data_IF_812275868080
#
_entry.id   IF_812275868080
#
_cell.length_a   1.000
_cell.length_b   1.000
_cell.length_c   1.000
_cell.angle_alpha   90.00
_cell.angle_beta   90.00
_cell.angle_gamma   90.00
#
_symmetry.space_group_name_H-M   'P 1'
#
loop_
_entity.id
_entity.type
_entity.pdbx_description
1 polymer ?
#
# COMPACT_ATOMS: atom_id res chain seq x y z
N UNK A 1 -1.29 29.67 -36.11
CA UNK A 1 -2.42 29.31 -36.65
C UNK A 1 -2.69 28.25 -35.33
N UNK A 2 -4.01 28.50 -35.21
CA UNK A 2 -4.84 27.43 -34.45
C UNK A 2 -4.91 26.34 -35.32
N UNK A 3 -4.29 25.01 -35.21
CA UNK A 3 -4.65 23.97 -36.05
C UNK A 3 -6.07 23.55 -35.86
N UNK A 4 -6.60 23.44 -36.93
CA UNK A 4 -7.87 23.33 -37.29
C UNK A 4 -8.17 21.85 -36.75
N UNK A 5 -8.63 20.90 -35.76
CA UNK A 5 -9.13 20.21 -35.40
C UNK A 5 -10.68 20.45 -36.19
N UNK A 6 -11.10 19.22 -36.71
CA UNK A 6 -11.82 18.60 -37.27
C UNK A 6 -12.79 18.64 -36.10
N UNK A 7 -14.08 19.40 -36.02
CA UNK A 7 -15.09 19.25 -34.71
C UNK A 7 -15.89 18.71 -34.54
N UNK A 8 -15.25 17.37 -34.80
CA UNK A 8 -16.31 16.01 -34.68
C UNK A 8 -15.15 15.16 -33.97
N UNK A 9 -14.15 15.20 -33.22
CA UNK A 9 -13.64 14.42 -32.04
C UNK A 9 -14.08 15.18 -31.00
N UNK A 10 -14.18 13.79 -30.20
CA UNK A 10 -14.16 13.88 -28.85
C UNK A 10 -13.41 14.88 -28.01
N UNK A 11 -13.47 15.51 -26.92
CA UNK A 11 -12.11 16.29 -26.28
C UNK A 11 -11.32 15.22 -25.82
N UNK A 12 -9.85 15.18 -25.98
CA UNK A 12 -9.11 14.09 -25.44
C UNK A 12 -8.86 15.11 -23.44
N UNK A 13 -9.66 13.76 -22.79
CA UNK A 13 -9.80 14.61 -21.77
C UNK A 13 -8.69 14.49 -20.68
N UNK A 14 -7.44 13.60 -21.21
CA UNK A 14 -6.51 13.72 -20.33
C UNK A 14 -5.80 14.86 -19.78
N UNK A 15 -5.77 16.20 -21.26
CA UNK A 15 -4.66 16.88 -22.11
C UNK A 15 -5.90 18.45 -22.09
N UNK A 16 -7.06 18.11 -22.25
CA UNK A 16 -7.85 19.04 -23.50
C UNK A 16 -9.47 19.02 -22.32
N UNK A 17 -9.86 20.52 -22.23
CA UNK A 17 -11.14 20.36 -21.36
C UNK A 17 -11.57 21.37 -21.94
N UNK A 18 -11.01 22.64 -23.02
CA UNK A 18 -11.75 23.50 -23.81
C UNK A 18 -11.22 23.19 -24.77
N UNK A 19 -11.88 24.12 -25.86
CA UNK A 19 -12.39 24.48 -27.40
C UNK A 19 -13.13 23.87 -27.85
N UNK A 20 -12.72 23.56 -29.26
CA UNK A 20 -14.13 23.43 -30.22
C UNK A 20 -13.92 21.84 -30.53
N UNK A 21 -14.32 20.83 -29.55
CA UNK A 21 -14.38 19.21 -29.61
C UNK A 21 -15.44 19.09 -28.74
N UNK A 22 -16.06 17.64 -28.99
CA UNK A 22 -17.05 17.08 -28.54
C UNK A 22 -17.29 16.77 -27.33
N UNK A 23 -17.76 17.13 -26.40
CA UNK A 23 -18.18 16.60 -25.10
C UNK A 23 -17.24 17.87 -24.04
N UNK A 24 -17.30 18.87 -24.48
CA UNK A 24 -16.02 19.77 -23.63
C UNK A 24 -16.91 19.88 -22.39
N UNK A 25 -18.21 20.50 -22.90
CA UNK A 25 -18.87 20.98 -21.46
C UNK A 25 -19.31 19.67 -20.18
N UNK A 26 -19.30 18.31 -21.29
CA UNK A 26 -19.36 17.06 -20.12
C UNK A 26 -17.78 17.09 -19.09
N UNK A 27 -16.52 17.16 -20.02
CA UNK A 27 -15.30 16.90 -19.75
C UNK A 27 -15.07 18.45 -18.48
N UNK A 28 -15.88 19.04 -18.70
CA UNK A 28 -15.55 20.37 -17.53
C UNK A 28 -16.30 20.48 -16.32
N UNK A 29 -17.66 19.92 -16.91
CA UNK A 29 -18.07 19.09 -15.23
C UNK A 29 -17.49 18.36 -14.76
N UNK A 30 -17.06 16.76 -15.28
CA UNK A 30 -16.01 16.05 -14.64
C UNK A 30 -14.86 16.99 -13.77
N UNK A 31 -14.34 17.20 -14.88
CA UNK A 31 -13.03 18.33 -13.69
C UNK A 31 -13.42 19.26 -12.80
N UNK A 32 -14.69 19.69 -12.51
CA UNK A 32 -14.93 20.58 -11.59
C UNK A 32 -15.44 19.75 -10.22
N UNK A 33 -16.21 18.52 -10.77
CA UNK A 33 -16.29 17.87 -9.29
C UNK A 33 -14.91 16.84 -9.10
N UNK A 34 -13.98 16.52 -9.55
CA UNK A 34 -13.16 16.34 -9.20
C UNK A 34 -11.87 17.32 -8.38
N UNK A 35 -12.05 18.44 -8.90
CA UNK A 35 -11.66 19.45 -7.64
C UNK A 35 -11.96 19.61 -7.03
N UNK A 36 -13.07 19.33 -6.45
CA UNK A 36 -14.02 19.62 -5.08
C UNK A 36 -13.61 18.49 -4.35
N UNK A 37 -13.61 16.64 -4.66
CA UNK A 37 -13.31 15.74 -4.67
C UNK A 37 -11.54 15.89 -4.01
N UNK A 38 -10.88 16.01 -5.16
CA UNK A 38 -9.72 16.44 -4.40
C UNK A 38 -9.04 17.16 -3.37
N UNK A 39 -9.92 18.52 -3.83
CA UNK A 39 -9.89 19.06 -2.25
C UNK A 39 -9.76 18.52 -1.34
N UNK A 40 -11.10 17.99 -0.59
CA UNK A 40 -11.56 17.34 0.33
C UNK A 40 -10.55 16.19 0.64
N UNK A 41 -10.06 15.65 -0.33
CA UNK A 41 -9.17 14.15 -0.01
C UNK A 41 -7.57 14.76 0.19
N UNK A 42 -7.44 16.02 -0.06
CA UNK A 42 -5.48 16.80 0.15
C UNK A 42 -6.32 17.37 1.75
N UNK A 43 -7.45 17.85 2.27
CA UNK A 43 -7.20 17.98 3.61
C UNK A 43 -7.54 17.06 4.23
N UNK A 44 -7.88 15.97 4.69
CA UNK A 44 -8.54 14.73 5.00
C UNK A 44 -6.83 13.76 4.88
N UNK A 45 -6.01 14.12 3.82
CA UNK A 45 -4.45 13.01 3.83
C UNK A 45 -3.82 14.03 4.64
N UNK A 46 -3.43 15.47 4.44
CA UNK A 46 -2.85 16.41 4.96
C UNK A 46 -2.99 16.38 6.80
N UNK A 47 -4.16 16.40 7.16
CA UNK A 47 -4.78 15.77 8.16
C UNK A 47 -4.31 14.93 9.33
N UNK A 48 -4.36 13.45 8.40
CA UNK A 48 -3.64 12.16 8.93
C UNK A 48 -2.18 12.98 9.06
N UNK A 49 -1.63 13.04 7.96
CA UNK A 49 -0.08 13.54 8.00
C UNK A 49 0.36 14.16 9.47
N UNK A 50 0.18 15.60 9.42
CA UNK A 50 -0.08 16.57 10.61
C UNK A 50 -0.48 15.81 11.95
N UNK A 51 -1.07 15.10 12.18
CA UNK A 51 -1.56 14.07 13.18
C UNK A 51 -0.76 12.88 13.64
N UNK A 52 -0.16 12.27 12.47
CA UNK A 52 1.00 10.95 12.61
C UNK A 52 1.94 11.54 12.71
N UNK A 53 2.74 12.19 11.93
CA UNK A 53 4.10 13.23 12.15
C UNK A 53 3.92 13.80 13.53
N UNK A 54 3.37 15.07 13.58
CA UNK A 54 3.54 16.37 14.53
C UNK A 54 2.85 15.61 15.96
N UNK A 55 1.52 15.51 16.26
CA UNK A 55 0.96 14.86 17.70
C UNK A 55 1.85 13.27 17.86
N UNK A 56 1.92 11.99 17.28
CA UNK A 56 2.24 11.13 17.53
C UNK A 56 3.79 10.97 17.02
N UNK A 57 4.75 11.83 16.90
CA UNK A 57 6.08 11.25 16.67
C UNK A 57 6.33 10.54 15.75
N UNK A 58 5.37 10.41 14.77
CA UNK A 58 5.82 9.00 13.67
C UNK A 58 6.66 9.48 12.56
N UNK A 59 7.71 8.72 12.01
CA UNK A 59 8.43 9.14 10.69
C UNK A 59 7.77 8.53 9.56
N UNK A 60 7.65 8.94 8.55
CA UNK A 60 7.25 8.40 7.26
C UNK A 60 8.31 6.97 6.81
N UNK A 61 9.27 7.26 7.18
CA UNK A 61 10.31 6.53 6.41
C UNK A 61 11.73 6.33 7.43
N UNK A 62 12.36 4.77 7.77
CA UNK A 62 13.41 5.12 8.73
C UNK A 62 14.29 4.46 7.74
N UNK A 63 15.57 5.39 7.98
CA UNK A 63 17.09 4.64 7.37
C UNK A 63 17.42 3.56 9.10
N UNK A 64 17.39 2.65 8.56
CA UNK A 64 18.43 1.45 9.17
C UNK A 64 19.58 1.74 8.69
N UNK A 65 20.39 1.66 9.70
CA UNK A 65 22.38 1.76 9.71
C UNK A 65 22.47 0.61 9.73
N UNK A 66 21.91 -0.56 10.00
CA UNK A 66 22.51 -1.67 10.62
C UNK A 66 22.66 -2.51 9.21
N UNK A 67 20.64 -2.33 8.20
CA UNK A 67 20.62 -3.22 7.30
C UNK A 67 21.07 -2.03 5.40
N UNK A 68 21.58 -0.84 5.94
CA UNK A 68 21.95 -0.05 4.81
C UNK A 68 20.63 0.39 4.33
N UNK A 69 19.32 0.26 4.73
CA UNK A 69 17.86 -0.28 3.90
C UNK A 69 17.01 1.33 4.10
N UNK A 70 16.46 1.68 3.42
CA UNK A 70 15.27 2.24 3.44
C UNK A 70 14.12 1.55 3.70
N UNK A 71 13.32 1.86 4.79
CA UNK A 71 12.24 1.37 5.44
C UNK A 71 10.92 2.00 5.42
N UNK A 72 10.19 2.16 4.21
CA UNK A 72 9.02 2.82 4.42
C UNK A 72 7.79 2.63 5.58
N UNK A 73 7.63 3.55 6.31
CA UNK A 73 6.19 3.08 7.15
C UNK A 73 4.84 2.69 6.34
N UNK A 74 4.29 1.66 6.57
CA UNK A 74 3.32 1.42 5.14
C UNK A 74 2.31 2.26 5.01
N UNK A 75 1.50 2.91 6.09
CA UNK A 75 0.71 4.24 6.33
C UNK A 75 1.00 5.42 6.13
N UNK A 76 2.23 5.53 6.43
CA UNK A 76 2.19 6.78 5.96
C UNK A 76 2.73 7.11 5.06
N UNK A 77 3.85 6.27 4.57
CA UNK A 77 4.26 6.38 3.21
C UNK A 77 2.81 6.39 2.70
N UNK A 78 1.65 5.79 2.46
CA UNK A 78 1.16 5.38 1.45
C UNK A 78 0.13 6.79 1.36
N UNK A 79 -0.23 7.62 2.82
CA UNK A 79 -0.81 8.62 3.16
C UNK A 79 -0.14 9.68 2.61
N UNK A 80 1.12 9.87 2.36
CA UNK A 80 2.21 10.73 1.67
C UNK A 80 1.88 10.87 0.33
N UNK A 81 2.18 9.80 -0.12
CA UNK A 81 1.95 9.97 -1.97
C UNK A 81 1.01 10.12 -2.35
N UNK A 82 -0.56 9.37 -1.44
CA UNK A 82 -1.72 10.06 -1.62
C UNK A 82 -2.26 11.40 -1.62
N UNK A 83 -1.29 12.26 -0.93
CA UNK A 83 -1.33 13.64 -0.75
C UNK A 83 -0.84 14.24 -1.93
N UNK A 84 0.43 13.54 -2.43
CA UNK A 84 0.71 14.46 -3.36
C UNK A 84 0.01 13.88 -4.86
N UNK A 85 -0.85 12.62 -4.64
CA UNK A 85 -1.59 12.29 -5.96
C UNK A 85 -2.43 13.70 -6.34
N UNK A 86 -3.69 13.34 -4.82
CA UNK A 86 -4.51 14.87 -4.67
C UNK A 86 -3.90 15.87 -4.93
N UNK A 87 -2.88 16.77 -4.65
CA UNK A 87 -2.63 17.88 -5.24
C UNK A 87 -2.21 18.09 -6.64
N UNK A 88 -1.36 17.32 -7.45
CA UNK A 88 -0.92 17.07 -8.63
C UNK A 88 -2.25 16.76 -9.21
N UNK A 89 -3.33 16.05 -8.84
CA UNK A 89 -4.50 16.10 -9.44
C UNK A 89 -5.19 17.06 -9.53
N UNK A 90 -5.63 17.83 -8.48
CA UNK A 90 -6.17 19.46 -8.63
C UNK A 90 -5.11 20.24 -9.09
N UNK A 91 -3.76 20.56 -9.25
CA UNK A 91 -3.57 21.80 -10.01
C UNK A 91 -3.81 21.52 -11.65
N UNK A 92 -3.69 19.70 -11.56
CA UNK A 92 -4.17 19.58 -13.72
C UNK A 92 -5.53 20.19 -13.71
N UNK A 93 -6.25 19.42 -13.04
CA UNK A 93 -7.56 19.82 -13.17
C UNK A 93 -8.10 21.41 -13.45
N UNK A 94 -7.19 22.19 -12.71
CA UNK A 94 -7.60 23.64 -12.23
C UNK A 94 -6.75 24.21 -13.90
N UNK A 95 -5.47 23.64 -14.23
CA UNK A 95 -4.98 23.86 -15.47
C UNK A 95 -5.67 23.54 -16.69
N UNK A 96 -6.28 22.37 -16.79
CA UNK A 96 -7.08 22.17 -17.79
C UNK A 96 -8.55 23.30 -18.04
N UNK A 97 -8.94 23.60 -16.86
CA UNK A 97 -10.74 23.98 -16.91
C UNK A 97 -9.89 25.82 -17.45
N UNK A 98 -8.84 26.29 -16.98
CA UNK A 98 -8.59 27.74 -17.23
C UNK A 98 -8.11 27.73 -18.52
N UNK A 99 -7.25 26.49 -19.25
CA UNK A 99 -7.12 26.48 -20.84
C UNK A 99 -5.44 27.12 -20.86
N UNK A 100 -5.08 27.02 -19.14
CA UNK A 100 -3.18 26.99 -19.41
C UNK A 100 -2.78 26.16 -20.40
N UNK A 101 -2.51 27.12 -21.44
CA UNK A 101 -1.28 26.35 -22.59
C UNK A 101 -2.62 25.73 -23.75
N UNK A 102 -3.44 26.08 -24.41
CA UNK A 102 -4.08 26.20 -25.80
C UNK A 102 -3.03 26.77 -26.52
N UNK A 103 -2.23 25.31 -26.74
CA UNK A 103 -1.54 25.75 -28.11
C UNK A 103 -0.22 25.18 -27.07
N UNK A 104 0.21 24.65 -26.62
CA UNK A 104 1.61 24.19 -25.53
C UNK A 104 1.27 22.51 -25.00
N UNK A 105 1.20 21.47 -26.05
CA UNK A 105 0.61 19.98 -25.49
C UNK A 105 1.69 19.58 -24.64
N UNK A 106 2.92 20.06 -24.99
CA UNK A 106 4.65 19.11 -23.72
C UNK A 106 4.26 19.63 -22.58
N UNK A 107 3.61 20.57 -21.86
CA UNK A 107 3.60 20.90 -20.30
C UNK A 107 2.27 19.85 -19.74
N UNK A 108 1.38 20.04 -20.53
CA UNK A 108 0.02 19.60 -20.14
C UNK A 108 -0.03 17.74 -20.00
N UNK A 109 0.90 17.11 -21.04
CA UNK A 109 0.82 15.49 -20.93
C UNK A 109 2.11 15.19 -20.36
N UNK A 110 3.30 16.03 -19.62
CA UNK A 110 3.96 15.40 -18.66
C UNK A 110 3.16 15.83 -16.99
N UNK A 111 2.17 17.04 -16.92
CA UNK A 111 1.18 17.32 -15.76
C UNK A 111 0.40 16.01 -15.50
N UNK A 112 -0.28 15.96 -16.86
CA UNK A 112 -1.11 14.89 -17.13
C UNK A 112 -0.74 13.56 -16.20
N UNK A 113 0.81 13.26 -16.55
CA UNK A 113 1.00 12.19 -16.12
C UNK A 113 1.72 11.43 -14.43
N UNK A 114 2.19 12.99 -14.21
CA UNK A 114 2.59 12.52 -12.63
C UNK A 114 1.98 12.60 -11.62
N UNK A 115 0.39 12.82 -11.46
CA UNK A 115 -0.48 11.96 -10.35
C UNK A 115 -0.09 10.54 -10.65
N UNK A 116 -0.45 10.00 -11.60
CA UNK A 116 0.27 8.53 -11.55
C UNK A 116 1.36 7.95 -11.05
N UNK A 117 2.48 8.77 -10.95
CA UNK A 117 3.57 8.41 -10.19
C UNK A 117 3.40 8.11 -9.17
N UNK A 118 2.41 9.37 -8.63
CA UNK A 118 1.84 9.44 -6.91
C UNK A 118 0.88 8.28 -6.79
N UNK A 119 0.30 7.47 -7.52
CA UNK A 119 -0.44 6.77 -7.31
C UNK A 119 0.25 5.57 -7.38
N UNK A 120 1.03 5.12 -8.43
CA UNK A 120 2.16 3.82 -7.93
C UNK A 120 3.32 3.56 -6.70
N UNK A 121 3.74 5.07 -6.37
CA UNK A 121 4.00 5.45 -5.60
C UNK A 121 3.32 5.38 -4.15
N UNK A 122 2.22 5.13 -3.99
CA UNK A 122 1.73 5.07 -2.40
C UNK A 122 1.29 3.23 -2.90
N UNK A 123 0.81 2.91 -3.93
CA UNK A 123 0.89 1.49 -3.88
C UNK A 123 2.49 0.27 -3.61
N UNK A 124 3.72 0.90 -4.21
CA UNK A 124 4.83 1.22 -3.83
C UNK A 124 4.94 0.74 -2.26
N UNK A 125 5.11 1.98 -2.17
CA UNK A 125 5.61 2.02 -0.25
C UNK A 125 4.85 1.37 0.34
N UNK A 126 3.55 1.15 0.36
CA UNK A 126 1.91 0.34 1.14
C UNK A 126 2.75 -0.92 1.09
N UNK A 127 2.96 -1.75 -0.02
CA UNK A 127 3.45 -2.65 -0.09
C UNK A 127 4.71 -3.16 0.13
N UNK A 128 5.88 -2.23 -0.08
CA UNK A 128 7.34 -2.20 0.67
C UNK A 128 6.94 -2.00 2.03
N UNK A 129 6.07 -1.17 2.78
CA UNK A 129 6.59 -1.18 4.25
C UNK A 129 5.96 -2.41 4.99
N UNK A 130 5.31 -2.95 4.11
CA UNK A 130 4.21 -4.36 4.63
C UNK A 130 4.97 -5.23 4.78
N UNK A 131 5.90 -5.58 3.61
CA UNK A 131 6.94 -6.41 4.01
C UNK A 131 7.82 -6.25 4.70
N UNK A 132 8.42 -4.81 5.18
CA UNK A 132 9.43 -4.23 6.23
C UNK A 132 8.60 -5.42 7.34
N UNK A 133 7.77 -4.82 7.46
CA UNK A 133 6.69 -4.80 8.77
C UNK A 133 6.72 -6.32 9.12
N UNK A 134 6.67 -7.26 8.18
CA UNK A 134 6.88 -8.65 8.51
C UNK A 134 8.44 -9.27 9.06
N UNK A 135 7.32 -10.16 10.15
CA UNK A 135 9.12 -10.49 10.59
C UNK A 135 10.27 -11.97 9.84
N UNK A 136 10.85 -12.12 9.93
CA UNK A 136 11.96 -12.69 9.06
C UNK A 136 11.53 -14.30 9.62
N UNK A 137 11.39 -14.77 10.73
CA UNK A 137 11.38 -16.36 11.35
C UNK A 137 10.41 -15.56 12.78
N UNK A 138 9.33 -17.04 12.31
CA UNK A 138 8.67 -17.58 13.64
C UNK A 138 9.16 -18.68 14.33
N UNK A 139 10.08 -17.90 15.64
CA UNK A 139 10.57 -19.31 16.39
C UNK A 139 9.00 -19.14 17.47
N UNK A 140 8.16 -20.45 16.75
CA UNK A 140 7.38 -21.26 17.96
C UNK A 140 8.03 -22.15 19.21
N UNK A 141 8.69 -21.21 19.85
CA UNK A 141 9.41 -21.47 20.85
C UNK A 141 8.63 -21.32 22.10
N UNK A 142 7.49 -22.65 22.08
CA UNK A 142 6.45 -23.40 23.22
C UNK A 142 7.17 -23.42 24.37
N UNK A 143 8.46 -23.32 24.10
CA UNK A 143 9.49 -23.69 25.87
C UNK A 143 9.29 -22.49 26.32
N UNK A 144 8.36 -22.61 27.45
CA UNK A 144 8.62 -21.79 28.40
C UNK A 144 8.48 -20.26 28.83
N UNK A 145 7.85 -19.46 29.11
CA UNK A 145 8.32 -18.72 30.51
C UNK A 145 8.27 -19.70 31.85
N UNK A 146 10.35 -19.83 31.92
CA UNK A 146 10.98 -20.14 32.38
C UNK A 146 10.86 -19.31 33.04
N UNK A 147 9.53 -18.67 34.13
CA UNK A 147 10.35 -17.80 34.88
C UNK A 147 11.54 -17.57 35.82
N UNK A 148 12.52 -16.82 34.79
CA UNK A 148 13.67 -16.50 35.56
C UNK A 148 13.42 -16.17 36.86
N UNK A 149 13.54 -16.73 37.79
CA UNK A 149 13.71 -16.91 39.47
C UNK A 149 14.65 -15.74 39.29
N UNK A 150 14.59 -15.21 39.75
CA UNK A 150 15.43 -14.00 40.54
C UNK A 150 15.92 -14.31 41.74
N UNK A 151 17.13 -15.00 41.55
CA UNK A 151 17.78 -14.99 42.74
C UNK A 151 18.52 -13.83 42.78
N UNK A 152 17.26 -13.55 44.10
CA UNK A 152 17.73 -12.46 44.83
C UNK A 152 19.36 -12.97 45.92
N UNK A 153 20.02 -12.24 44.85
CA UNK A 153 21.57 -12.39 45.63
C UNK A 153 21.35 -11.43 46.98
N UNK A 154 20.72 -12.29 48.51
CA UNK A 154 21.17 -11.56 49.58
C UNK A 154 20.97 -12.70 50.62
N UNK A 155 22.09 -13.07 50.66
CA UNK A 155 23.55 -12.70 51.46
C UNK A 155 23.04 -13.34 52.81
N UNK A 156 23.43 -14.32 53.39
CA UNK A 156 23.97 -15.15 54.59
C UNK A 156 22.90 -16.08 54.86
N UNK A 157 23.64 -17.38 55.06
CA UNK A 157 23.69 -18.07 56.01
C UNK A 157 24.67 -19.19 56.21
N UNK A 158 25.50 -19.25 56.97
CA UNK A 158 26.30 -20.79 56.92
C UNK A 158 26.07 -21.37 57.73
N UNK A 159 26.38 -22.76 57.44
CA UNK A 159 25.97 -24.31 57.73
C UNK A 159 24.83 -24.48 58.69
N UNK A 160 24.49 -25.61 57.68
CA UNK A 160 23.84 -26.64 58.82
C UNK A 160 24.38 -28.02 57.81
N UNK A 161 25.10 -28.90 57.96
CA UNK A 161 25.05 -29.95 57.86
C UNK A 161 23.69 -30.57 58.86
N UNK A 162 22.98 -31.70 57.91
CA UNK A 162 22.02 -32.78 58.42
C UNK A 162 21.65 -34.08 57.20
N UNK A 163 22.38 -34.87 57.08
CA UNK A 163 21.68 -35.94 56.27
C UNK A 163 20.58 -36.56 56.42
N UNK A 164 19.72 -36.25 55.53
CA UNK A 164 18.38 -37.08 55.96
C UNK A 164 18.06 -38.07 54.61
N UNK A 165 18.17 -38.99 54.99
CA UNK A 165 17.79 -40.34 53.79
C UNK A 165 16.15 -40.55 54.21
N UNK A 166 15.34 -40.22 52.64
CA UNK A 166 13.91 -41.29 52.73
C UNK A 166 13.54 -41.11 50.90
N UNK A 167 13.85 -42.52 50.91
CA UNK A 167 12.96 -42.86 49.99
C UNK A 167 12.78 -42.62 48.60
N UNK A 168 13.23 -43.26 47.59
CA UNK A 168 13.29 -43.84 46.65
C UNK A 168 11.77 -44.59 46.69
N UNK A 169 10.83 -44.35 45.95
CA UNK A 169 9.49 -45.10 44.97
C UNK A 169 8.30 -43.83 44.39
N UNK A 170 8.95 -43.00 43.45
CA UNK A 170 8.32 -42.16 42.46
C UNK A 170 8.93 -42.02 41.43
N UNK A 171 9.67 -42.77 40.57
CA UNK A 171 10.39 -43.19 39.49
C UNK A 171 9.73 -43.87 38.63
N UNK A 172 8.22 -43.94 38.13
CA UNK A 172 7.55 -44.91 37.30
C UNK A 172 6.36 -44.23 36.35
N UNK A 173 5.86 -43.15 36.94
CA UNK A 173 5.31 -42.80 36.41
C UNK A 173 5.28 -41.17 35.24
N UNK A 174 6.67 -40.94 35.09
CA UNK A 174 6.83 -39.97 33.89
C UNK A 174 7.17 -39.59 32.91
N UNK A 175 7.01 -40.84 32.35
CA UNK A 175 7.77 -41.83 31.39
C UNK A 175 6.74 -41.80 30.47
N UNK A 176 5.63 -41.41 30.07
CA UNK A 176 4.35 -41.42 28.60
C UNK A 176 3.68 -39.94 28.42
N UNK A 177 4.21 -38.76 28.45
CA UNK A 177 3.52 -37.73 28.15
C UNK A 177 4.69 -36.79 27.01
N UNK A 178 5.66 -37.35 26.69
CA UNK A 178 6.96 -36.89 25.54
C UNK A 178 6.81 -37.18 24.14
N UNK A 179 5.31 -37.49 23.84
CA UNK A 179 5.38 -38.68 22.14
C UNK A 179 4.55 -37.47 21.29
N UNK A 180 3.80 -36.37 21.32
CA UNK A 180 3.42 -35.99 20.66
C UNK A 180 3.86 -34.61 19.90
N UNK A 181 5.10 -33.86 20.66
CA UNK A 181 5.88 -32.17 20.12
C UNK A 181 6.74 -32.60 19.08
N UNK A 182 6.55 -33.43 17.48
CA UNK A 182 7.11 -33.62 16.74
C UNK A 182 6.61 -32.50 16.11
N UNK A 183 7.61 -31.49 16.17
CA UNK A 183 8.04 -30.45 14.67
C UNK A 183 7.19 -30.35 13.45
N UNK A 184 6.38 -29.23 14.26
CA UNK A 184 6.07 -28.62 13.35
C UNK A 184 7.33 -26.93 13.34
N UNK A 185 8.16 -27.74 12.22
CA UNK A 185 9.60 -27.38 11.98
C UNK A 185 9.23 -25.96 11.81
N UNK A 186 9.54 -24.46 12.20
CA UNK A 186 9.39 -23.07 11.65
C UNK A 186 9.48 -22.90 10.05
N UNK A 187 7.97 -22.99 9.66
CA UNK A 187 8.42 -22.70 8.03
C UNK A 187 8.91 -21.50 7.68
N UNK A 188 10.12 -21.35 7.24
CA UNK A 188 10.65 -20.06 7.21
C UNK A 188 9.80 -19.64 5.49
N UNK A 189 9.56 -18.30 5.80
CA UNK A 189 9.22 -17.59 5.05
C UNK A 189 10.32 -16.55 4.19
N UNK A 190 10.41 -17.22 2.97
CA UNK A 190 11.49 -16.52 2.32
C UNK A 190 10.98 -14.61 1.90
N UNK A 191 11.63 -14.13 2.67
CA UNK A 191 11.50 -13.17 2.52
C UNK A 191 12.55 -12.11 1.80
N UNK A 192 12.66 -10.90 0.85
CA UNK A 192 13.51 -10.68 -0.24
C UNK A 192 14.71 -9.71 0.84
N UNK A 193 16.10 -9.76 0.16
CA UNK A 193 16.87 -8.92 1.05
C UNK A 193 16.58 -7.71 0.96
N UNK A 194 16.86 -6.50 1.97
CA UNK A 194 16.98 -4.82 2.21
C UNK A 194 16.98 -4.25 0.71
N UNK A 195 18.35 -4.76 0.22
CA UNK A 195 18.52 -4.16 -1.50
C UNK A 195 17.82 -4.62 -1.98
N UNK A 196 17.32 -5.62 -2.33
CA UNK A 196 16.46 -5.93 -3.34
C UNK A 196 14.73 -5.44 -3.03
N UNK A 197 14.43 -4.97 -1.66
CA UNK A 197 13.00 -4.26 -1.68
C UNK A 197 13.46 -2.54 -2.09
N UNK A 198 14.34 -2.36 -1.83
CA UNK A 198 14.55 -0.64 -2.42
C UNK A 198 14.74 -0.92 -3.32
N UNK A 199 15.62 -1.53 -4.60
CA UNK A 199 15.68 -1.57 -5.71
C UNK A 199 14.07 -1.54 -6.09
N UNK A 200 13.62 -2.51 -5.96
CA UNK A 200 12.35 -2.87 -6.06
C UNK A 200 11.23 -1.39 -6.09
N UNK A 201 10.94 -0.39 -4.86
CA UNK A 201 10.67 0.77 -4.73
C UNK A 201 11.17 1.83 -5.39
N UNK A 202 11.91 2.22 -6.03
CA UNK A 202 13.47 2.59 -6.59
C UNK A 202 12.79 2.60 -8.00
N UNK A 203 12.42 1.21 -8.77
CA UNK A 203 12.04 0.56 -9.90
C UNK A 203 10.47 1.24 -10.10
N UNK A 204 9.90 0.47 -8.94
CA UNK A 204 8.00 1.21 -8.81
C UNK A 204 7.29 1.95 -8.95
N UNK A 205 8.83 3.49 -8.61
CA UNK A 205 8.30 4.85 -8.54
C UNK A 205 9.19 5.73 -9.81
N UNK A 206 10.31 5.16 -9.74
CA UNK A 206 11.35 6.18 -10.60
C UNK A 206 11.55 6.04 -12.24
N UNK A 207 11.26 4.52 -12.12
CA UNK A 207 11.10 3.84 -13.67
C UNK A 207 10.25 4.22 -14.48
N UNK A 208 8.54 4.29 -13.80
CA UNK A 208 7.37 5.07 -14.57
C UNK A 208 7.78 6.71 -14.70
N UNK A 209 8.12 7.12 -13.61
CA UNK A 209 8.57 8.45 -13.77
C UNK A 209 9.11 9.50 -14.82
N UNK A 210 10.36 8.35 -15.15
CA UNK A 210 11.20 8.83 -15.98
C UNK A 210 10.94 8.44 -17.66
N UNK A 211 10.84 7.53 -18.01
CA UNK A 211 10.07 6.84 -18.86
C UNK A 211 8.91 7.40 -19.34
N UNK A 212 7.78 7.89 -18.38
CA UNK A 212 6.52 8.36 -19.62
C UNK A 212 6.86 9.98 -19.68
N UNK A 213 7.66 10.61 -18.40
CA UNK A 213 8.03 12.21 -18.42
C UNK A 213 8.82 11.80 -20.27
N UNK A 214 9.76 10.82 -20.50
CA UNK A 214 10.27 11.62 -21.80
C UNK A 214 9.03 11.34 -22.95
N UNK A 215 7.91 10.25 -22.50
CA UNK A 215 7.39 9.93 -23.72
C UNK A 215 5.98 10.82 -23.92
N UNK A 216 5.85 11.37 -22.92
CA UNK A 216 4.89 12.48 -22.90
C UNK A 216 5.42 13.63 -23.19
N UNK A 217 6.69 14.40 -23.35
CA UNK A 217 7.27 15.25 -23.85
C UNK A 217 7.62 14.78 -25.37
N UNK A 218 7.73 14.06 -25.98
CA UNK A 218 7.85 13.65 -27.01
C UNK A 218 6.46 13.56 -27.98
N UNK A 219 5.86 13.13 -26.89
CA UNK A 219 4.29 12.99 -27.45
C UNK A 219 3.87 14.64 -27.68
N UNK A 220 3.74 15.20 -26.82
CA UNK A 220 3.31 16.63 -26.78
C UNK A 220 4.23 17.51 -27.51
N UNK A 221 5.35 17.67 -27.79
CA UNK A 221 6.11 18.07 -29.19
C UNK A 221 5.96 17.42 -30.29
N UNK A 222 5.28 15.93 -30.31
CA UNK A 222 4.87 15.92 -32.22
C UNK A 222 3.40 16.55 -32.30
N UNK A 223 2.58 16.34 -30.90
CA UNK A 223 1.10 16.95 -31.16
C UNK A 223 1.55 18.70 -31.70
N UNK A 224 2.18 19.05 -31.25
CA UNK A 224 2.70 20.76 -31.03
C UNK A 224 3.25 21.19 -32.69
N UNK A 225 3.95 19.90 -33.17
CA UNK A 225 4.13 19.81 -34.68
C UNK A 225 2.88 19.73 -35.81
N UNK A 226 1.75 18.92 -35.34
CA UNK A 226 1.02 18.32 -36.16
C UNK A 226 1.24 16.89 -36.58
N UNK A 227 2.11 16.41 -35.85
CA UNK A 227 2.43 14.70 -36.28
C UNK A 227 1.37 14.01 -35.52
N UNK A 228 0.43 13.92 -35.72
CA UNK A 228 -0.65 13.24 -35.16
C UNK A 228 -0.31 11.31 -35.26
N UNK A 229 0.31 11.38 -36.31
CA UNK A 229 0.42 9.44 -35.80
C UNK A 229 1.66 9.51 -35.09
N UNK A 230 2.62 10.08 -35.06
CA UNK A 230 3.78 9.78 -34.05
C UNK A 230 3.15 10.27 -32.52
N UNK A 231 2.55 11.18 -32.40
CA UNK A 231 1.65 11.63 -31.12
C UNK A 231 1.07 10.50 -30.65
N UNK A 232 0.09 9.88 -31.48
CA UNK A 232 -0.93 8.55 -31.22
C UNK A 232 0.19 7.18 -30.69
N UNK A 233 1.59 7.01 -31.60
CA UNK A 233 2.16 5.88 -31.00
C UNK A 233 2.80 6.55 -29.59
N UNK A 234 3.38 7.74 -29.45
CA UNK A 234 4.08 7.91 -28.35
C UNK A 234 2.79 7.81 -26.94
N UNK A 235 1.69 8.37 -27.00
CA UNK A 235 0.64 8.36 -25.96
C UNK A 235 0.46 6.63 -25.86
N UNK A 236 0.28 6.09 -27.03
CA UNK A 236 -0.28 4.40 -26.63
C UNK A 236 1.23 3.52 -26.05
N UNK A 237 2.37 4.26 -26.83
CA UNK A 237 3.26 3.19 -25.71
C UNK A 237 3.94 3.97 -24.53
N UNK A 238 3.04 5.23 -23.81
CA UNK A 238 3.27 5.52 -22.36
C UNK A 238 2.35 5.09 -22.11
N UNK A 239 0.81 4.60 -22.26
CA UNK A 239 -0.60 4.01 -22.12
C UNK A 239 0.51 2.36 -21.53
N UNK A 240 1.24 1.59 -22.25
CA UNK A 240 1.56 0.07 -22.58
C UNK A 240 2.43 0.69 -20.98
N UNK A 241 3.32 1.65 -20.90
CA UNK A 241 4.27 1.45 -19.90
C UNK A 241 4.04 1.61 -18.67
N UNK A 242 2.60 2.32 -18.32
CA UNK A 242 1.86 2.09 -17.39
C UNK A 242 1.26 0.76 -17.10
N UNK A 243 0.91 -0.12 -18.32
CA UNK A 243 0.15 -1.20 -18.27
C UNK A 243 1.07 -1.87 -17.58
N UNK A 244 2.25 -2.31 -18.37
CA UNK A 244 3.30 -3.12 -17.61
C UNK A 244 3.44 -2.88 -16.08
N UNK A 245 3.93 -1.00 -15.35
CA UNK A 245 4.21 -0.85 -14.48
C UNK A 245 3.22 -1.40 -13.46
N UNK A 246 2.01 -0.93 -13.82
CA UNK A 246 1.14 -1.92 -13.19
C UNK A 246 0.37 -3.08 -12.75
N UNK A 247 0.91 -3.83 -13.78
CA UNK A 247 1.00 -5.27 -13.93
C UNK A 247 1.63 -6.15 -12.79
N UNK A 248 3.17 -5.26 -13.13
CA UNK A 248 4.08 -6.06 -11.96
C UNK A 248 3.79 -5.82 -10.85
N UNK A 249 3.49 -4.47 -10.43
CA UNK A 249 2.84 -4.27 -9.18
C UNK A 249 1.51 -5.17 -8.67
N UNK A 250 0.77 -5.48 -9.49
CA UNK A 250 -0.41 -6.59 -8.88
C UNK A 250 0.43 -8.10 -8.92
N UNK A 251 0.86 -8.32 -9.99
CA UNK A 251 1.74 -9.44 -9.54
C UNK A 251 2.49 -9.80 -7.93
N UNK A 252 3.28 -8.37 -7.58
CA UNK A 252 3.68 -7.85 -6.34
C UNK A 252 2.98 -8.36 -4.92
N UNK A 253 1.76 -7.97 -5.21
CA UNK A 253 0.44 -7.62 -4.17
C UNK A 253 0.09 -8.77 -4.30
N UNK A 254 -0.49 -9.56 -5.26
CA UNK A 254 -0.73 -11.18 -5.07
C UNK A 254 0.60 -11.86 -4.26
N UNK A 255 1.94 -12.16 -4.73
CA UNK A 255 2.78 -12.91 -4.18
C UNK A 255 2.75 -12.27 -2.48
N UNK A 256 3.19 -11.45 -2.49
CA UNK A 256 3.56 -10.83 -0.61
C UNK A 256 2.37 -10.58 0.40
N UNK A 257 1.28 -9.82 -0.88
CA UNK A 257 -0.41 -10.27 0.30
C UNK A 257 -0.44 -11.92 0.30
N UNK A 258 -0.76 -12.70 -0.16
CA UNK A 258 -0.51 -13.71 0.13
C UNK A 258 0.37 -14.52 1.43
N UNK A 259 1.45 -14.05 1.27
CA UNK A 259 2.76 -14.52 2.10
C UNK A 259 2.46 -13.87 3.31
N UNK A 260 2.07 -12.44 3.59
CA UNK A 260 2.04 -11.79 4.48
C UNK A 260 0.74 -12.41 5.82
N UNK A 261 -0.51 -12.35 4.25
CA UNK A 261 -1.79 -13.13 5.65
C UNK A 261 -1.45 -14.13 6.10
N UNK A 262 -0.58 -15.09 5.60
CA UNK A 262 -0.78 -16.49 5.71
C UNK A 262 0.19 -16.33 7.00
N UNK A 263 1.54 -15.56 7.34
CA UNK A 263 2.05 -15.05 8.48
C UNK A 263 1.25 -14.53 9.82
N UNK A 264 0.59 -13.95 9.33
CA UNK A 264 -0.70 -13.07 9.99
C UNK A 264 -1.80 -13.74 11.00
N UNK A 265 -2.01 -15.25 9.80
CA UNK A 265 -3.19 -15.44 10.58
C UNK A 265 -2.50 -16.92 11.25
N UNK A 266 -1.52 -17.47 10.77
CA UNK A 266 -0.37 -18.36 11.84
C UNK A 266 -0.64 -17.75 12.92
N UNK A 267 0.00 -16.26 13.50
CA UNK A 267 0.30 -15.65 14.72
C UNK A 267 -0.58 -15.73 15.33
N UNK A 268 -1.80 -15.66 14.63
CA UNK A 268 -3.40 -15.47 15.17
C UNK A 268 -3.36 -16.75 15.86
N UNK A 269 -3.45 -17.63 15.43
CA UNK A 269 -3.80 -19.56 15.91
C UNK A 269 -2.69 -19.44 16.48
N UNK A 270 -1.87 -19.25 16.65
CA UNK A 270 -0.97 -19.55 18.23
C UNK A 270 -1.20 -18.72 19.18
N UNK A 271 -1.54 -17.00 18.82
CA UNK A 271 -1.94 -16.64 20.50
C UNK A 271 -3.38 -17.28 20.96
N UNK A 272 -3.92 -17.24 19.56
CA UNK A 272 -5.21 -18.10 20.50
C UNK A 272 -5.46 -19.03 21.29
N UNK A 273 -4.40 -20.05 20.84
CA UNK A 273 -3.82 -21.57 21.31
C UNK A 273 -3.47 -21.22 22.38
N UNK A 274 -2.21 -20.01 22.84
CA UNK A 274 -1.88 -19.68 24.41
C UNK A 274 -3.74 -19.24 25.04
N UNK A 275 -3.75 -18.05 24.85
CA UNK A 275 -4.92 -17.58 25.66
C UNK A 275 -6.25 -18.80 25.80
N UNK A 276 -6.19 -19.89 25.39
CA UNK A 276 -7.10 -21.19 25.89
C UNK A 276 -6.57 -21.64 26.49
N UNK A 277 -5.02 -22.30 26.64
CA UNK A 277 -4.03 -22.73 27.44
C UNK A 277 -4.15 -22.32 28.61
N UNK A 278 -4.08 -20.72 28.87
CA UNK A 278 -3.57 -20.09 30.32
C UNK A 278 -5.38 -20.33 30.87
N UNK A 279 -6.43 -20.43 30.34
CA UNK A 279 -7.16 -20.28 31.18
C UNK A 279 -7.79 -21.82 31.72
N UNK A 280 -7.17 -23.12 31.28
CA UNK A 280 -6.93 -23.95 31.67
C UNK A 280 -6.08 -24.61 33.05
N UNK A 281 -5.09 -23.54 33.01
CA UNK A 281 -3.62 -23.83 34.09
C UNK A 281 -3.58 -23.40 35.39
N UNK A 282 -4.17 -22.16 35.37
CA UNK A 282 -3.95 -20.98 37.13
C UNK A 282 -5.52 -20.81 37.29
N UNK A 283 -5.14 -21.19 38.94
CA UNK A 283 -5.69 -20.75 39.64
C UNK A 283 -6.67 -19.20 40.08
N UNK A 284 -7.44 -18.97 40.75
CA UNK A 284 -8.12 -17.87 40.35
C UNK A 284 -7.52 -16.46 40.98
N UNK A 285 -6.49 -16.38 41.46
CA UNK A 285 -6.13 -15.00 42.17
C UNK A 285 -4.92 -13.96 41.86
N UNK A 286 -4.54 -14.68 40.42
CA UNK A 286 -3.05 -13.74 39.86
C UNK A 286 -3.73 -13.70 38.04
N UNK A 287 -4.65 -14.53 38.27
CA UNK A 287 -5.69 -14.16 36.58
C UNK A 287 -6.07 -13.23 35.77
N UNK A 288 -6.31 -11.93 36.91
CA UNK A 288 -6.89 -11.23 35.84
C UNK A 288 -6.88 -10.15 34.89
N UNK A 289 -5.76 -9.91 35.55
CA UNK A 289 -4.59 -8.81 34.16
C UNK A 289 -3.80 -8.93 33.16
N UNK A 290 -3.37 -10.47 33.58
CA UNK A 290 -2.48 -11.06 32.42
C UNK A 290 -3.82 -11.96 31.01
N UNK A 291 -4.60 -12.19 31.17
CA UNK A 291 -5.65 -12.52 31.04
C UNK A 291 -6.28 -11.04 29.84
N UNK A 292 -6.69 -10.12 30.61
CA UNK A 292 -7.08 -8.78 29.82
C UNK A 292 -5.72 -8.53 28.96
N UNK A 293 -5.11 -8.46 29.24
CA UNK A 293 -3.80 -7.71 28.38
C UNK A 293 -3.27 -8.64 26.94
N UNK A 294 -3.98 -10.20 27.36
CA UNK A 294 -3.68 -10.90 25.95
C UNK A 294 -4.71 -11.15 25.32
N UNK A 295 -5.92 -10.61 25.65
CA UNK A 295 -7.05 -10.58 24.92
C UNK A 295 -6.77 -8.81 24.13
N UNK A 296 -6.45 -8.13 24.82
CA UNK A 296 -6.32 -6.87 24.12
C UNK A 296 -5.21 -6.59 23.00
N UNK A 297 -4.39 -7.58 23.16
CA UNK A 297 -3.49 -7.53 21.85
C UNK A 297 -3.95 -8.46 20.98
N UNK A 298 -4.56 -9.47 21.72
CA UNK A 298 -5.59 -10.16 20.21
C UNK A 298 -6.36 -9.80 19.07
N UNK A 299 -7.30 -8.79 20.26
CA UNK A 299 -8.25 -8.19 19.58
C UNK A 299 -7.32 -6.75 18.48
N UNK A 300 -6.81 -6.02 19.24
CA UNK A 300 -5.04 -5.43 18.50
C UNK A 300 -5.25 -6.08 17.13
N UNK A 301 -4.46 -6.78 17.08
CA UNK A 301 -3.77 -7.59 15.76
C UNK A 301 -5.25 -8.23 15.00
N UNK A 302 -6.47 -9.15 15.38
CA UNK A 302 -7.53 -8.94 14.82
C UNK A 302 -7.86 -8.05 13.62
N UNK A 303 -7.74 -6.58 14.53
CA UNK A 303 -8.11 -5.38 13.66
C UNK A 303 -7.14 -5.23 12.77
N UNK A 304 -6.02 -5.22 12.91
CA UNK A 304 -4.87 -5.04 11.98
C UNK A 304 -4.72 -5.69 11.28
N UNK A 305 -5.20 -7.30 10.76
CA UNK A 305 -5.09 -8.21 9.92
C UNK A 305 -6.08 -7.73 9.02
N UNK A 306 -7.71 -7.68 9.63
CA UNK A 306 -8.53 -7.49 8.59
C UNK A 306 -8.57 -6.17 8.18
N UNK A 307 -7.83 -5.15 8.49
CA UNK A 307 -7.82 -3.49 7.87
C UNK A 307 -6.53 -3.91 6.70
N UNK A 308 -5.07 -4.83 7.34
CA UNK A 308 -4.54 -4.68 6.13
C UNK A 308 -4.70 -5.73 4.56
N UNK A 309 -5.73 -7.03 5.01
CA UNK A 309 -6.59 -7.97 4.40
C UNK A 309 -6.73 -7.01 3.48
N UNK A 310 -8.26 -5.78 3.67
CA UNK A 310 -9.26 -4.81 3.37
C UNK A 310 -8.36 -3.88 2.00
N UNK A 311 -6.85 -3.10 2.72
CA UNK A 311 -6.10 -2.33 1.90
C UNK A 311 -5.18 -3.52 0.58
N UNK A 312 -4.93 -4.53 1.39
CA UNK A 312 -4.40 -5.52 0.23
C UNK A 312 -5.46 -5.97 -0.74
N UNK A 313 -6.76 -6.29 -0.72
CA UNK A 313 -7.63 -6.53 -1.59
C UNK A 313 -7.58 -4.87 -2.55
N UNK A 314 -8.26 -3.82 -1.48
CA UNK A 314 -8.49 -2.73 -2.55
C UNK A 314 -7.08 -2.42 -3.36
N UNK A 315 -6.10 -2.06 -3.06
CA UNK A 315 -5.21 -2.07 -4.00
C UNK A 315 -4.70 -3.12 -4.66
N UNK A 316 -5.04 -4.14 -4.25
CA UNK A 316 -4.84 -5.41 -5.76
C UNK A 316 -5.99 -5.44 -6.32
N UNK A 317 -7.09 -5.11 -6.43
CA UNK A 317 -8.03 -5.05 -7.53
C UNK A 317 -8.19 -3.69 -8.13
N UNK A 318 -7.66 -2.55 -7.76
CA UNK A 318 -7.14 -0.86 -7.80
C UNK A 318 -6.41 -1.33 -9.15
N UNK A 319 -5.19 -1.76 -8.62
CA UNK A 319 -3.91 -2.44 -9.58
C UNK A 319 -4.26 -3.15 -10.67
N UNK A 320 -5.60 -4.42 -10.35
CA UNK A 320 -5.56 -4.93 -12.14
C UNK A 320 -6.74 -4.11 -12.98
N UNK A 321 -7.10 -3.53 -12.42
CA UNK A 321 -8.50 -2.63 -12.73
C UNK A 321 -8.26 -1.91 -13.75
N UNK A 322 -6.90 -0.67 -13.06
CA UNK A 322 -6.03 0.13 -13.48
C UNK A 322 -5.38 -0.46 -14.69
N UNK A 323 -4.58 -0.91 -14.76
CA UNK A 323 -3.83 -1.68 -15.66
C UNK A 323 -4.44 -2.16 -16.98
N UNK A 324 -5.83 -3.11 -16.40
CA UNK A 324 -6.56 -3.42 -18.15
C UNK A 324 -7.18 -1.96 -18.63
N UNK A 325 -7.39 -0.98 -17.70
CA UNK A 325 -7.39 0.19 -18.49
C UNK A 325 -6.84 1.23 -19.35
N UNK A 326 -5.63 0.79 -18.82
CA UNK A 326 -4.52 1.31 -19.59
C UNK A 326 -3.76 0.52 -20.42
N UNK A 327 -3.93 -0.37 -20.52
CA UNK A 327 -3.56 -1.21 -21.59
C UNK A 327 -4.57 -1.17 -22.82
N UNK A 328 -6.00 -1.07 -22.62
CA UNK A 328 -7.17 -1.38 -23.25
C UNK A 328 -7.23 0.12 -24.01
N UNK A 329 -6.48 1.30 -23.24
CA UNK A 329 -7.04 2.62 -23.94
C UNK A 329 -5.49 2.55 -24.73
N UNK A 330 -4.53 2.19 -23.77
CA UNK A 330 -3.02 2.27 -25.64
C UNK A 330 -3.37 1.33 -26.63
N UNK A 331 -4.19 0.30 -26.67
CA UNK A 331 -4.56 -0.12 -28.07
C UNK A 331 -5.92 0.31 -28.64
N UNK A 332 -6.91 0.92 -27.77
CA UNK A 332 -7.68 1.25 -28.62
C UNK A 332 -7.82 2.67 -29.08
N UNK A 333 -7.10 3.44 -28.24
CA UNK A 333 -7.02 4.88 -28.27
C UNK A 333 -7.89 5.71 -29.11
N UNK A 334 -7.72 5.08 -30.49
CA UNK A 334 -8.58 5.71 -31.65
C UNK A 334 -9.96 5.51 -31.58
N UNK A 335 -10.07 4.51 -31.23
CA UNK A 335 -11.82 3.83 -31.35
C UNK A 335 -12.58 4.95 -29.91
N UNK A 336 -11.71 4.65 -28.73
CA UNK A 336 -12.12 5.56 -27.93
C UNK A 336 -12.52 6.71 -27.86
N UNK A 337 -11.38 7.53 -28.67
CA UNK A 337 -11.66 9.16 -28.85
C UNK A 337 -12.61 9.35 -29.91
N UNK A 338 -12.70 8.28 -30.93
CA UNK A 338 -14.09 8.31 -32.21
C UNK A 338 -15.45 7.86 -31.56
N UNK A 339 -15.70 7.51 -30.37
CA UNK A 339 -16.79 7.08 -30.04
C UNK A 339 -17.31 7.73 -28.36
N UNK A 340 -18.59 8.66 -28.51
CA UNK A 340 -18.63 9.25 -27.60
C UNK A 340 -19.16 8.73 -26.09
N UNK A 341 -19.71 7.63 -26.46
CA UNK A 341 -20.57 6.57 -24.87
C UNK A 341 -18.98 6.22 -24.66
N UNK A 342 -17.92 5.40 -25.47
CA UNK A 342 -16.54 4.68 -25.00
C UNK A 342 -16.00 6.45 -24.20
N UNK A 343 -15.82 7.14 -24.54
CA UNK A 343 -15.20 8.33 -24.23
C UNK A 343 -15.64 8.99 -23.64
N UNK A 344 -16.77 8.95 -23.09
CA UNK A 344 -17.83 9.59 -21.96
C UNK A 344 -17.22 8.32 -20.48
N UNK A 345 -17.56 7.26 -20.66
CA UNK A 345 -17.26 6.35 -20.06
C UNK A 345 -15.49 6.40 -19.78
N UNK A 346 -15.18 6.23 -20.37
CA UNK A 346 -13.32 6.19 -19.86
C UNK A 346 -12.88 7.40 -19.12
N UNK A 347 -13.87 8.76 -19.77
CA UNK A 347 -13.05 10.21 -19.04
C UNK A 347 -13.57 9.72 -17.57
N UNK A 348 -14.91 9.55 -17.18
CA UNK A 348 -15.80 9.30 -16.00
C UNK A 348 -14.38 8.58 -14.89
N UNK A 349 -14.28 7.58 -15.45
CA UNK A 349 -13.67 6.70 -14.57
C UNK A 349 -11.67 6.50 -14.69
N UNK A 350 -11.42 7.06 -15.54
CA UNK A 350 -9.99 8.15 -15.87
C UNK A 350 -10.13 9.01 -14.58
N UNK A 351 -11.07 9.79 -14.57
CA UNK A 351 -10.89 11.37 -14.22
C UNK A 351 -11.07 10.66 -12.43
N UNK A 352 -12.12 9.76 -12.03
CA UNK A 352 -12.80 9.92 -10.76
C UNK A 352 -12.15 8.42 -10.15
N UNK A 353 -12.04 7.15 -10.77
CA UNK A 353 -11.72 6.18 -10.13
C UNK A 353 -10.78 5.74 -9.42
N UNK A 354 -9.65 6.51 -9.47
CA UNK A 354 -8.25 5.97 -8.72
C UNK A 354 -8.79 7.21 -7.47
N UNK A 355 -9.00 8.37 -7.68
CA UNK A 355 -9.65 9.20 -6.59
C UNK A 355 -10.30 8.55 -5.48
N UNK A 356 -11.26 8.02 -5.88
CA UNK A 356 -12.91 7.40 -5.16
C UNK A 356 -11.91 5.84 -4.43
N UNK A 357 -11.08 5.49 -4.72
CA UNK A 357 -10.35 4.57 -4.89
C UNK A 357 -9.57 4.84 -3.55
N UNK A 358 -8.60 5.95 -3.63
CA UNK A 358 -7.62 6.06 -2.78
C UNK A 358 -8.24 7.12 -1.82
N UNK A 359 -9.37 7.87 -1.99
CA UNK A 359 -10.22 8.60 -0.54
C UNK A 359 -11.05 7.32 -0.09
N UNK A 360 -11.32 6.52 -0.36
CA UNK A 360 -12.10 5.36 0.12
C UNK A 360 -11.20 4.55 1.42
N UNK A 361 -10.10 4.72 0.58
CA UNK A 361 -8.62 3.83 1.75
C UNK A 361 -8.29 4.67 2.44
N UNK A 362 -8.03 6.25 2.69
CA UNK A 362 -7.90 7.44 3.75
C UNK A 362 -8.97 7.58 4.62
N UNK A 363 -10.49 7.18 4.65
CA UNK A 363 -11.43 7.06 5.28
C UNK A 363 -11.31 6.14 6.14
N UNK A 364 -10.84 4.71 5.43
CA UNK A 364 -11.00 3.75 6.29
C UNK A 364 -9.81 3.41 7.24
N UNK A 365 -8.60 4.62 6.73
CA UNK A 365 -7.30 5.12 7.67
C UNK A 365 -7.62 5.72 8.77
N UNK A 366 -8.51 6.58 8.80
CA UNK A 366 -8.69 7.70 9.80
C UNK A 366 -9.91 7.28 10.71
N UNK A 367 -10.72 6.33 10.26
CA UNK A 367 -12.15 5.92 11.26
C UNK A 367 -11.46 4.38 12.02
N UNK A 368 -10.06 4.50 12.27
CA UNK A 368 -9.58 3.64 13.34
C UNK A 368 -10.03 4.19 14.55
N UNK A 369 -10.69 3.66 15.18
CA UNK A 369 -11.07 3.53 16.53
C UNK A 369 -9.65 3.54 16.88
N UNK A 370 -8.84 4.51 18.00
CA UNK A 370 -7.62 4.69 18.53
C UNK A 370 -7.74 3.76 19.99
#
# INVERSE_FOLDING_TARGET
>A
MEPIVNSTEFCDWRVQCQGNCVGSTYISFLYTTHIISSFLFLFISVGILIHNIWWKGQKIWEFSRNDRAFRPRPTEGFVFWCTGYFFFRCVLSVLLLVGVNEGKRTLLENFADLPWVFVSGAMGFYLVGIIYATPASFSTNNNGFSSKKRRNSQGNDLHNNNTFNMNSNILNDLHNNGRFSSMMEPKRVYLPSPMVLNFTLLGLTFLPLVANQILASFGGSAFDRGDMDMYNNMISAMYGVWAFVVAIIFVLYIFFGKQLLTIISSNMASINDNVGRISSRIGADSEYTDRDDSERQLNTLKSTYQRMRAILILCGSLSAIMGLMMLFFAIFRRQILNDETASETFSLIWIHGASVALGCSLIFILFRKS
#
